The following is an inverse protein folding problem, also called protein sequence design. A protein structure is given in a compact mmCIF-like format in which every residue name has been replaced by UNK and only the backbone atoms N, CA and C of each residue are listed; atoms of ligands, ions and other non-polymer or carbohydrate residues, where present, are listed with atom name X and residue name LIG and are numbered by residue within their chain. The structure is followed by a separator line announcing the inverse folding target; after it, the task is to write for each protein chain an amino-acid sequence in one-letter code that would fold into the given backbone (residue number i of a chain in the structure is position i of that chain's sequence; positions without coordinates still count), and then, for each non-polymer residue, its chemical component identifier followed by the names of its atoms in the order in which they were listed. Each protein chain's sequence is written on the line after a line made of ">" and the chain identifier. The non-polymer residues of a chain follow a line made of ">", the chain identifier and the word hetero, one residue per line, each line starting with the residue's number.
data_IF_418537345396
#
_entry.id   IF_418537345396
#
_cell.length_a   1.000
_cell.length_b   1.000
_cell.length_c   1.000
_cell.angle_alpha   90.00
_cell.angle_beta   90.00
_cell.angle_gamma   90.00
#
_symmetry.space_group_name_H-M   'P 1'
#
loop_
_entity.id
_entity.type
_entity.pdbx_description
1 polymer ?
#
# COMPACT_ATOMS: atom_id res chain seq x y z
N UNK A 1 -5.64 2.43 -22.27
CA UNK A 1 -5.19 2.95 -20.95
C UNK A 1 -6.78 3.34 -21.06
N UNK A 2 -6.89 3.15 -19.41
CA UNK A 2 -8.05 2.60 -18.47
C UNK A 2 -8.86 4.55 -18.11
N UNK A 3 -8.04 5.09 -18.79
CA UNK A 3 -8.25 6.59 -18.34
C UNK A 3 -8.58 7.17 -16.70
N UNK A 4 -7.86 6.12 -15.86
CA UNK A 4 -7.97 6.51 -14.54
C UNK A 4 -7.23 7.68 -14.12
N UNK A 5 -7.89 8.63 -13.52
CA UNK A 5 -7.24 9.73 -13.58
C UNK A 5 -7.81 10.41 -12.13
N UNK A 6 -6.62 10.22 -11.03
CA UNK A 6 -7.05 10.92 -9.35
C UNK A 6 -7.19 12.53 -9.69
N UNK A 7 -7.93 12.52 -8.43
CA UNK A 7 -7.80 14.26 -8.20
C UNK A 7 -7.17 14.98 -7.55
N UNK A 8 -7.01 16.38 -7.69
CA UNK A 8 -5.52 16.81 -7.13
C UNK A 8 -5.62 16.74 -5.58
N UNK A 9 -6.94 16.50 -4.88
CA UNK A 9 -6.76 16.20 -3.57
C UNK A 9 -6.08 14.77 -3.06
N UNK A 10 -6.82 13.52 -3.76
CA UNK A 10 -6.41 12.97 -3.95
C UNK A 10 -5.00 12.67 -3.97
N UNK A 11 -3.86 13.27 -5.14
CA UNK A 11 -2.87 13.10 -5.34
C UNK A 11 -1.65 14.22 -4.43
N UNK A 12 -2.69 15.27 -3.91
CA UNK A 12 -1.91 15.58 -2.95
C UNK A 12 -1.34 15.11 -1.62
N UNK A 13 -2.43 14.08 -0.81
CA UNK A 13 -2.63 13.44 0.13
C UNK A 13 -1.65 12.47 0.13
N UNK A 14 -1.48 11.60 -1.25
CA UNK A 14 -1.01 10.46 -1.44
C UNK A 14 0.55 10.82 -1.45
N UNK A 15 0.74 12.15 -1.93
CA UNK A 15 2.27 12.50 -2.25
C UNK A 15 3.25 12.95 -0.99
N UNK A 16 1.81 13.66 -0.36
CA UNK A 16 2.46 13.92 1.35
C UNK A 16 2.00 12.72 2.25
N UNK A 17 1.51 11.84 1.96
CA UNK A 17 2.09 10.17 2.73
C UNK A 17 3.06 10.09 2.47
N UNK A 18 3.72 9.75 0.87
CA UNK A 18 4.68 9.13 0.80
C UNK A 18 5.94 9.66 1.35
N UNK A 19 5.81 11.28 1.42
CA UNK A 19 7.35 12.12 1.28
C UNK A 19 7.50 12.11 3.05
N UNK A 20 6.48 11.84 3.51
CA UNK A 20 6.36 11.26 4.98
C UNK A 20 6.88 10.09 5.10
N UNK A 21 6.67 9.07 4.62
CA UNK A 21 6.70 7.75 5.59
C UNK A 21 8.35 8.03 4.87
N UNK A 22 8.84 8.02 3.74
CA UNK A 22 10.41 8.32 3.27
C UNK A 22 10.86 8.95 4.43
N UNK A 23 10.71 10.50 4.88
CA UNK A 23 10.97 10.84 6.09
C UNK A 23 11.29 10.17 7.01
N UNK A 24 10.13 9.50 7.49
CA UNK A 24 10.62 9.08 8.95
C UNK A 24 11.55 8.02 8.96
N UNK A 25 11.56 6.27 7.27
CA UNK A 25 12.45 5.28 7.31
C UNK A 25 13.81 6.22 7.35
N UNK A 26 13.90 7.24 6.66
CA UNK A 26 15.38 8.10 6.98
C UNK A 26 15.71 8.67 8.43
N UNK A 27 14.86 8.99 8.88
CA UNK A 27 14.84 9.32 10.66
C UNK A 27 15.59 7.97 11.13
N UNK A 28 15.14 7.00 11.01
CA UNK A 28 15.22 6.05 11.56
C UNK A 28 16.83 5.55 12.06
N UNK A 29 17.06 5.42 14.00
CA UNK A 29 18.01 5.33 14.59
C UNK A 29 18.80 3.55 14.01
N UNK A 30 20.35 3.93 14.12
CA UNK A 30 21.09 2.40 14.69
C UNK A 30 21.37 2.28 15.94
N UNK A 31 21.09 1.05 16.50
CA UNK A 31 21.00 0.95 18.13
C UNK A 31 22.10 0.61 18.08
N UNK A 32 22.62 1.21 19.35
CA UNK A 32 23.46 1.50 20.29
C UNK A 32 24.92 0.49 20.60
N UNK A 33 23.95 -1.09 20.46
CA UNK A 33 24.65 -2.37 20.38
C UNK A 33 24.84 -2.85 19.17
N UNK A 34 26.50 -3.46 19.30
CA UNK A 34 26.68 -4.33 17.44
C UNK A 34 25.61 -5.51 17.17
N UNK A 35 25.12 -6.26 16.69
CA UNK A 35 25.04 -7.24 16.46
C UNK A 35 26.07 -8.22 16.43
N UNK A 36 25.73 -9.13 16.21
CA UNK A 36 26.42 -10.68 15.41
C UNK A 36 26.46 -10.67 14.38
N UNK A 37 25.00 -10.61 14.08
CA UNK A 37 24.48 -10.64 12.51
C UNK A 37 25.44 -9.68 11.33
N UNK A 38 25.70 -9.94 10.21
CA UNK A 38 26.56 -8.97 9.43
C UNK A 38 25.33 -7.95 8.56
N UNK A 39 24.68 -7.18 7.96
CA UNK A 39 24.08 -6.36 7.31
C UNK A 39 23.85 -7.27 5.91
N UNK A 40 22.92 -7.50 4.94
CA UNK A 40 22.84 -7.79 3.58
C UNK A 40 24.00 -6.80 3.31
N UNK A 41 24.83 -7.28 2.38
CA UNK A 41 26.36 -7.20 1.44
C UNK A 41 25.64 -6.17 0.39
N UNK A 42 24.47 -6.32 -0.31
CA UNK A 42 24.15 -6.00 -1.27
C UNK A 42 22.83 -6.25 -1.37
N UNK A 43 22.10 -4.92 -2.11
CA UNK A 43 20.18 -5.21 -2.48
C UNK A 43 20.53 -6.22 -3.76
N UNK A 44 20.97 -7.11 -4.56
CA UNK A 44 21.03 -7.66 -5.67
C UNK A 44 21.25 -9.04 -4.53
N UNK A 45 20.73 -9.70 -3.86
CA UNK A 45 20.87 -10.61 -3.47
C UNK A 45 19.16 -11.19 -3.32
N UNK A 46 19.77 -12.77 -3.18
CA UNK A 46 18.45 -13.67 -3.87
C UNK A 46 17.04 -13.45 -2.86
N UNK A 47 17.59 -13.26 -1.72
CA UNK A 47 16.18 -12.79 -0.84
C UNK A 47 15.68 -11.54 -1.21
N UNK A 48 16.33 -10.48 -1.37
CA UNK A 48 15.64 -9.00 -1.47
C UNK A 48 14.74 -9.02 -3.07
N UNK A 49 15.78 -9.50 -3.94
CA UNK A 49 15.14 -10.17 -5.07
C UNK A 49 13.41 -10.51 -5.47
N UNK A 50 13.63 -11.87 -4.78
CA UNK A 50 12.26 -12.78 -4.52
C UNK A 50 11.48 -11.81 -3.81
N UNK A 51 11.75 -11.15 -2.41
CA UNK A 51 10.73 -10.57 -1.72
C UNK A 51 9.96 -9.62 -3.20
N UNK A 52 10.61 -8.84 -3.30
CA UNK A 52 10.74 -7.65 -3.87
C UNK A 52 9.50 -8.22 -5.14
N UNK A 53 10.01 -9.04 -5.96
CA UNK A 53 9.26 -9.68 -7.13
C UNK A 53 7.80 -10.83 -6.13
N UNK A 54 7.75 -11.19 -5.59
CA UNK A 54 6.92 -11.84 -4.54
C UNK A 54 5.56 -10.68 -4.19
N UNK A 55 6.08 -9.66 -3.63
CA UNK A 55 5.17 -8.79 -3.30
C UNK A 55 4.50 -7.76 -4.85
N UNK A 56 5.37 -7.70 -5.32
CA UNK A 56 4.91 -6.63 -7.05
C UNK A 56 4.16 -7.73 -7.19
N UNK A 57 3.91 -9.59 -7.67
CA UNK A 57 3.09 -10.00 -7.78
C UNK A 57 1.74 -10.25 -6.98
N UNK A 58 1.88 -10.16 -5.68
CA UNK A 58 0.55 -10.00 -5.13
C UNK A 58 -0.14 -8.52 -5.08
N UNK A 59 0.72 -7.73 -5.19
CA UNK A 59 0.25 -5.91 -5.10
C UNK A 59 -0.61 -5.84 -6.87
N UNK A 60 0.12 -6.15 -7.73
CA UNK A 60 -0.36 -5.85 -8.95
C UNK A 60 -1.76 -7.32 -9.63
N UNK A 61 -1.68 -8.50 -8.80
CA UNK A 61 -2.61 -8.97 -8.56
C UNK A 61 -4.02 -8.41 -8.21
N UNK A 62 -4.00 -8.43 -6.81
CA UNK A 62 -5.18 -6.97 -6.08
C UNK A 62 -5.38 -6.20 -6.91
N UNK A 63 -4.01 -5.39 -7.38
CA UNK A 63 -5.12 -3.92 -8.14
C UNK A 63 -5.53 -4.70 -9.30
N UNK A 64 -4.94 -5.84 -10.29
CA UNK A 64 -6.03 -6.67 -10.97
C UNK A 64 -7.33 -6.76 -11.18
N UNK A 65 -7.41 -7.45 -9.96
CA UNK A 65 -8.65 -7.83 -9.49
C UNK A 65 -9.56 -6.87 -9.06
N UNK A 66 -9.04 -5.55 -8.47
CA UNK A 66 -10.17 -4.76 -7.91
C UNK A 66 -10.37 -3.94 -9.35
N UNK A 67 -9.62 -3.68 -10.35
CA UNK A 67 -10.15 -2.76 -11.74
C UNK A 67 -11.00 -4.07 -12.50
N UNK A 68 -10.98 -5.19 -11.99
CA UNK A 68 -11.56 -5.86 -13.18
C UNK A 68 -13.01 -5.84 -12.41
N UNK A 69 -12.94 -6.11 -11.66
CA UNK A 69 -14.51 -5.53 -10.56
C UNK A 69 -15.31 -4.42 -10.87
N UNK A 70 -14.22 -3.31 -10.64
CA UNK A 70 -14.90 -2.19 -10.54
C UNK A 70 -15.46 -2.07 -11.95
N UNK A 71 -14.68 -1.99 -13.24
CA UNK A 71 -15.08 -2.23 -14.50
C UNK A 71 -16.66 -3.22 -14.54
N UNK A 72 -16.69 -4.20 -13.97
CA UNK A 72 -17.76 -5.03 -14.12
C UNK A 72 -19.20 -4.70 -13.26
N UNK A 73 -18.71 -3.91 -12.25
CA UNK A 73 -19.84 -3.30 -11.56
C UNK A 73 -20.60 -1.82 -11.78
N UNK A 74 -19.59 -1.39 -12.94
CA UNK A 74 -19.95 0.31 -14.28
C UNK A 74 -19.60 -0.26 -15.09
N UNK A 75 -19.99 -0.99 -15.80
CA UNK A 75 -19.94 -1.24 -17.48
C UNK A 75 -20.04 -0.16 -18.04
N UNK A 76 -19.21 0.30 -18.89
CA UNK A 76 -19.25 1.81 -19.68
C UNK A 76 -19.19 1.49 -21.07
N UNK A 77 -20.13 1.36 -22.09
CA UNK A 77 -20.02 1.28 -23.43
C UNK A 77 -19.05 2.79 -24.16
N UNK A 78 -18.53 3.52 -23.33
CA UNK A 78 -18.35 4.88 -23.60
C UNK A 78 -17.02 4.71 -24.02
N UNK A 79 -16.49 5.10 -25.38
CA UNK A 79 -15.08 5.05 -25.37
C UNK A 79 -14.51 5.81 -24.61
N UNK A 80 -13.14 5.64 -23.67
CA UNK A 80 -12.22 6.55 -22.70
C UNK A 80 -11.89 7.73 -23.53
N UNK A 81 -12.40 8.74 -22.81
CA UNK A 81 -11.67 10.14 -23.18
C UNK A 81 -10.27 10.43 -22.91
N UNK A 82 -9.90 10.19 -22.73
CA UNK A 82 -8.09 10.62 -22.18
C UNK A 82 -7.62 12.16 -21.44
N UNK A 83 -8.83 12.81 -22.38
CA UNK A 83 -8.54 14.06 -22.36
C UNK A 83 -9.25 14.76 -21.52
N UNK A 84 -10.79 14.15 -20.69
CA UNK A 84 -11.94 14.66 -20.58
C UNK A 84 -11.33 14.95 -18.65
N UNK A 85 -12.49 15.65 -18.03
CA UNK A 85 -12.04 16.27 -16.81
C UNK A 85 -11.99 14.86 -15.85
N UNK A 86 -11.37 15.25 -14.82
CA UNK A 86 -11.34 14.31 -13.61
C UNK A 86 -13.21 14.11 -13.00
N UNK A 87 -13.56 12.97 -13.01
CA UNK A 87 -15.45 12.50 -12.67
C UNK A 87 -14.51 11.64 -11.56
N UNK A 88 -15.44 11.64 -10.45
CA UNK A 88 -15.44 10.63 -9.22
C UNK A 88 -16.15 9.51 -9.85
N UNK A 89 -15.82 8.18 -10.00
CA UNK A 89 -16.56 6.98 -10.20
C UNK A 89 -15.95 5.74 -9.44
N UNK A 90 -16.67 4.69 -9.42
CA UNK A 90 -16.45 3.62 -8.93
C UNK A 90 -14.72 3.19 -9.48
N UNK A 91 -14.22 3.04 -10.30
CA UNK A 91 -12.88 3.33 -11.10
C UNK A 91 -12.24 3.64 -10.26
N UNK A 92 -12.37 4.84 -10.21
CA UNK A 92 -11.18 6.09 -9.81
C UNK A 92 -11.33 5.64 -7.57
N UNK A 93 -12.61 5.22 -7.81
CA UNK A 93 -12.57 5.16 -5.83
C UNK A 93 -11.94 4.13 -5.17
N UNK A 94 -11.92 2.87 -6.48
CA UNK A 94 -11.37 1.48 -5.88
C UNK A 94 -10.35 1.44 -5.97
N UNK A 95 -9.39 2.47 -7.40
CA UNK A 95 -8.31 2.32 -7.71
C UNK A 95 -7.57 3.41 -6.69
N UNK A 96 -7.72 4.22 -6.42
CA UNK A 96 -7.21 5.39 -4.99
C UNK A 96 -7.28 4.44 -4.34
N UNK A 97 -8.37 3.84 -3.27
CA UNK A 97 -7.88 3.07 -1.86
C UNK A 97 -6.89 2.01 -1.99
N UNK A 98 -7.25 0.86 -3.26
CA UNK A 98 -6.51 0.02 -2.98
C UNK A 98 -4.90 0.53 -3.54
N UNK A 99 -4.80 1.19 -4.04
CA UNK A 99 -3.35 1.69 -4.41
C UNK A 99 -2.50 2.76 -2.84
N UNK A 100 -3.28 3.45 -2.15
CA UNK A 100 -3.27 3.75 -0.83
C UNK A 100 -2.82 2.40 0.16
N UNK A 101 -3.58 1.78 -0.13
CA UNK A 101 -3.29 0.40 0.52
C UNK A 101 -2.19 -0.20 0.17
N UNK A 102 -1.94 -0.58 -1.16
CA UNK A 102 -0.29 -0.94 -1.33
C UNK A 102 0.63 -0.51 -1.13
N UNK A 103 0.52 0.82 -0.89
CA UNK A 103 1.61 1.78 -0.39
C UNK A 103 2.04 2.28 0.94
N UNK A 104 0.99 1.79 1.83
CA UNK A 104 0.88 1.88 3.30
C UNK A 104 1.86 0.15 3.73
N UNK A 105 1.07 -0.54 2.77
CA UNK A 105 1.07 -2.10 2.91
C UNK A 105 3.31 -2.40 2.77
N UNK A 106 3.18 -1.43 1.91
CA UNK A 106 4.86 -1.56 1.01
C UNK A 106 6.16 -0.85 2.35
N UNK A 107 5.49 -0.14 2.94
CA UNK A 107 6.32 0.71 3.93
C UNK A 107 6.06 -0.07 5.52
N UNK A 108 4.81 -0.94 5.26
CA UNK A 108 4.32 -1.76 6.82
C UNK A 108 5.31 -2.93 6.35
N UNK A 109 5.40 -3.52 6.02
CA UNK A 109 6.22 -4.62 4.98
C UNK A 109 7.58 -4.97 5.29
N UNK A 110 8.36 -3.59 4.60
CA UNK A 110 9.51 -3.76 4.32
C UNK A 110 10.35 -2.82 4.96
N UNK A 111 9.85 -1.83 6.58
CA UNK A 111 10.53 -1.94 7.18
C UNK A 111 11.26 -2.16 8.20
N UNK A 112 12.73 -2.16 7.98
CA UNK A 112 13.94 -3.35 8.68
C UNK A 112 14.32 -2.25 9.67
N UNK A 113 13.87 -2.72 11.01
CA UNK A 113 14.44 -2.36 12.69
C UNK A 113 15.65 -3.38 12.66
N UNK A 114 14.96 -4.27 14.03
CA UNK A 114 15.85 -5.10 14.33
C UNK A 114 16.92 -6.20 13.49
N UNK A 115 18.11 -6.45 13.97
CA UNK A 115 19.12 -6.03 14.91
C UNK A 115 20.12 -4.91 14.60
N UNK A 116 19.95 -4.19 13.71
CA UNK A 116 20.64 -2.98 13.55
C UNK A 116 19.64 -1.73 13.25
N UNK A 117 18.73 -1.19 13.29
CA UNK A 117 18.09 -0.14 13.71
C UNK A 117 16.90 -0.10 14.37
N UNK A 118 16.50 0.74 14.97
CA UNK A 118 15.36 0.75 16.07
C UNK A 118 14.06 -0.05 15.23
N UNK A 119 13.14 -0.64 15.93
CA UNK A 119 12.08 -1.30 15.28
C UNK A 119 11.15 -0.58 15.12
N UNK A 120 9.76 -0.47 14.40
CA UNK A 120 8.78 -0.08 14.10
C UNK A 120 7.94 0.93 15.50
N UNK A 121 8.26 0.01 16.32
CA UNK A 121 7.16 0.43 17.34
C UNK A 121 8.71 1.14 18.60
N UNK A 122 9.86 1.59 17.83
CA UNK A 122 10.24 2.27 19.07
C UNK A 122 10.38 3.65 17.92
N UNK A 123 10.30 3.61 16.77
CA UNK A 123 9.63 4.90 15.64
C UNK A 123 8.64 4.92 15.43
N UNK A 124 8.24 5.83 16.73
CA UNK A 124 6.94 6.28 16.96
C UNK A 124 6.76 7.24 15.60
N UNK A 125 7.27 7.72 15.28
CA UNK A 125 6.88 9.08 14.04
C UNK A 125 6.80 7.94 13.15
N UNK A 126 7.23 7.13 12.36
CA UNK A 126 6.48 5.98 11.14
C UNK A 126 5.52 5.30 11.82
N UNK A 127 5.62 4.54 13.13
CA UNK A 127 4.37 3.68 14.06
C UNK A 127 3.28 4.55 13.70
N UNK A 128 2.98 5.77 13.97
CA UNK A 128 2.03 6.45 14.04
C UNK A 128 1.59 7.21 12.75
N UNK A 129 2.24 7.37 12.05
CA UNK A 129 2.50 7.65 10.25
C UNK A 129 1.58 6.30 9.52
N UNK A 130 2.19 4.86 9.67
CA UNK A 130 1.52 3.37 9.84
C UNK A 130 0.18 3.09 9.86
N UNK A 131 -0.15 3.96 11.20
CA UNK A 131 -1.39 3.61 12.35
C UNK A 131 -2.51 4.42 11.44
N UNK A 132 -2.20 5.41 11.44
CA UNK A 132 -3.17 6.80 10.89
C UNK A 132 -3.21 5.99 9.36
N UNK A 133 -2.54 6.40 8.29
CA UNK A 133 -2.73 6.24 7.25
C UNK A 133 -3.38 4.54 7.22
N UNK A 134 -3.15 3.67 7.52
CA UNK A 134 -3.76 1.91 7.49
C UNK A 134 -5.24 2.69 7.98
N UNK A 135 -5.58 2.96 9.20
CA UNK A 135 -6.53 3.40 9.73
C UNK A 135 -8.07 3.80 8.53
N UNK A 136 -7.01 5.05 7.79
CA UNK A 136 -7.43 5.95 7.19
C UNK A 136 -8.13 4.59 5.63
N UNK A 137 -7.00 4.11 4.96
CA UNK A 137 -7.42 3.12 4.13
C UNK A 137 -8.47 2.40 4.58
N UNK A 138 -8.69 1.67 5.58
CA UNK A 138 -9.40 0.72 5.77
C UNK A 138 -11.25 1.65 6.44
N UNK A 139 -10.73 2.33 6.87
CA UNK A 139 -12.34 3.58 7.03
C UNK A 139 -12.85 3.60 5.61
N UNK A 140 -11.72 4.41 4.76
CA UNK A 140 -12.78 4.73 3.40
C UNK A 140 -13.26 3.20 2.41
N UNK A 141 -12.10 2.16 2.69
CA UNK A 141 -12.99 1.07 1.89
C UNK A 141 -14.21 0.42 2.32
N UNK A 142 -14.06 0.42 3.97
CA UNK A 142 -15.69 -0.20 4.25
C UNK A 142 -16.58 1.20 3.95
N UNK A 143 -16.28 2.58 3.41
CA UNK A 143 -17.08 3.39 3.25
C UNK A 143 -18.10 3.98 4.80
N UNK A 144 -16.88 4.19 6.16
CA UNK A 144 -17.35 4.53 7.49
C UNK A 144 -17.98 5.60 7.59
N UNK A 145 -17.35 7.19 6.47
CA UNK A 145 -18.03 8.45 6.73
C UNK A 145 -18.14 9.08 5.55
N UNK A 146 -19.50 9.24 4.78
CA UNK A 146 -19.55 9.83 3.33
C UNK A 146 -18.77 11.31 3.31
N UNK A 147 -19.27 12.20 4.22
CA UNK A 147 -18.33 13.44 4.78
C UNK A 147 -16.75 12.94 3.96
N UNK A 148 -16.12 11.92 4.11
CA UNK A 148 -14.48 11.85 4.81
C UNK A 148 -14.24 11.13 3.19
N UNK A 149 -15.48 10.68 2.27
CA UNK A 149 -15.57 10.31 1.34
C UNK A 149 -15.94 11.45 0.21
N UNK A 150 -16.31 12.29 0.38
CA UNK A 150 -17.11 13.20 -0.22
C UNK A 150 -15.54 14.31 -0.33
N UNK A 151 -14.88 14.32 0.67
CA UNK A 151 -13.73 15.08 0.22
C UNK A 151 -12.67 14.84 0.08
N UNK A 152 -12.72 13.30 -0.03
CA UNK A 152 -11.16 12.96 -1.30
C UNK A 152 -11.91 12.63 -2.57
N UNK A 153 -13.19 13.07 -3.02
CA UNK A 153 -13.89 12.83 -4.50
C UNK A 153 -13.50 11.53 -4.61
N UNK A 154 -14.41 10.91 -3.49
CA UNK A 154 -14.47 9.30 -3.79
C UNK A 154 -16.27 8.77 -3.52
N UNK A 155 -16.89 8.00 -4.47
CA UNK A 155 -17.78 7.80 -4.61
C UNK A 155 -18.57 6.47 -3.42
N UNK A 156 -19.05 6.45 -3.22
CA UNK A 156 -20.29 5.34 -2.11
C UNK A 156 -20.06 3.81 -3.18
N UNK A 157 -19.50 2.98 -2.66
CA UNK A 157 -19.30 2.01 -3.24
C UNK A 157 -20.12 1.06 -3.44
N UNK A 158 -20.74 0.22 -3.77
CA UNK A 158 -21.65 -0.96 -3.74
C UNK A 158 -21.19 -1.79 -2.88
N UNK A 159 -21.72 -2.46 -2.00
CA UNK A 159 -21.40 -3.88 -0.73
C UNK A 159 -20.37 -4.46 -1.31
N UNK A 160 -20.69 -5.08 -2.57
CA UNK A 160 -19.86 -6.18 -3.36
C UNK A 160 -18.97 -6.14 -3.58
N UNK A 161 -18.74 -4.67 -4.35
CA UNK A 161 -16.95 -4.31 -4.59
C UNK A 161 -16.55 -3.50 -2.78
N UNK A 162 -16.84 -2.94 -2.25
CA UNK A 162 -16.48 -2.93 -0.35
C UNK A 162 -15.77 -4.19 -0.29
N UNK A 163 -16.62 -5.23 -0.15
CA UNK A 163 -15.96 -6.70 0.19
C UNK A 163 -15.25 -6.93 -0.40
N UNK A 164 -15.14 -6.64 -1.66
CA UNK A 164 -13.43 -7.13 -2.67
C UNK A 164 -12.75 -6.37 -2.10
N UNK A 165 -12.78 -5.29 -1.86
CA UNK A 165 -11.63 -4.29 -1.34
C UNK A 165 -11.43 -4.34 -0.57
N UNK A 166 -11.93 -4.49 0.66
CA UNK A 166 -11.08 -4.33 2.35
C UNK A 166 -10.71 -6.24 1.93
N UNK A 167 -11.10 -7.66 1.32
CA UNK A 167 -10.63 -8.76 1.32
C UNK A 167 -9.57 -8.38 0.62
N UNK A 168 -9.15 -7.67 -0.47
CA UNK A 168 -7.82 -7.51 -1.23
C UNK A 168 -6.79 -6.97 -0.39
N UNK A 169 -7.21 -5.67 0.16
CA UNK A 169 -6.46 -4.82 1.00
C UNK A 169 -5.83 -5.86 2.55
N UNK A 170 -6.59 -6.59 2.99
CA UNK A 170 -6.67 -7.94 3.97
C UNK A 170 -5.31 -8.74 3.11
N UNK A 171 -5.70 -9.17 2.16
CA UNK A 171 -5.29 -10.71 1.32
C UNK A 171 -3.42 -9.84 1.49
N UNK A 172 -3.70 -9.02 0.73
CA UNK A 172 -2.19 -7.77 0.15
C UNK A 172 -1.29 -7.85 1.38
N UNK A 173 -1.75 -7.32 2.58
CA UNK A 173 -0.87 -7.28 3.55
C UNK A 173 -0.78 -8.69 4.34
N UNK A 174 -1.47 -9.55 4.69
CA UNK A 174 -0.85 -10.99 5.35
C UNK A 174 -0.27 -11.76 4.13
N UNK A 175 -0.59 -11.24 2.83
CA UNK A 175 0.59 -12.21 1.90
C UNK A 175 1.79 -11.51 1.79
N UNK A 176 1.90 -10.53 1.31
CA UNK A 176 3.54 -9.27 1.45
C UNK A 176 4.35 -9.65 2.90
N UNK A 177 3.56 -9.58 3.66
CA UNK A 177 4.38 -10.34 4.69
C UNK A 177 4.49 -11.60 5.42
N UNK A 178 3.70 -12.33 4.72
CA UNK A 178 4.44 -13.56 4.62
C UNK A 178 5.20 -14.22 3.88
N UNK A 179 5.76 -13.31 2.44
CA UNK A 179 6.43 -13.66 1.77
C UNK A 179 7.65 -12.97 2.50
N UNK A 180 7.69 -12.11 2.85
CA UNK A 180 8.81 -11.68 3.17
C UNK A 180 9.70 -12.44 4.63
N UNK A 181 8.08 -12.60 5.28
CA UNK A 181 8.46 -13.27 6.78
C UNK A 181 9.83 -15.11 5.94
N UNK A 182 8.51 -15.61 5.55
CA UNK A 182 9.41 -16.82 4.67
C UNK A 182 10.66 -16.85 4.65
N UNK A 183 10.83 -16.19 2.89
CA UNK A 183 12.04 -15.84 2.55
C UNK A 183 13.30 -15.15 3.72
N UNK A 184 12.66 -14.52 4.85
CA UNK A 184 13.81 -13.99 5.29
C UNK A 184 14.24 -14.98 6.01
N UNK A 185 12.95 -16.17 6.95
CA UNK A 185 13.83 -17.23 7.61
C UNK A 185 14.16 -18.06 6.54
N UNK A 186 14.10 -18.53 5.42
CA UNK A 186 15.04 -19.68 4.54
C UNK A 186 15.95 -19.42 3.87
N UNK A 187 16.30 -17.47 3.64
CA UNK A 187 17.56 -16.75 3.13
C UNK A 187 18.31 -15.87 3.45
N UNK A 188 17.67 -15.18 4.40
CA UNK A 188 17.92 -14.31 5.48
C UNK A 188 18.82 -13.86 6.46
N UNK A 189 18.93 -15.25 7.03
CA UNK A 189 19.07 -15.82 8.18
C UNK A 189 20.62 -16.51 8.57
N UNK A 190 20.66 -17.06 6.81
CA UNK A 190 22.09 -18.03 6.66
C UNK A 190 23.14 -17.68 6.32
N UNK A 191 23.42 -16.10 6.91
CA UNK A 191 24.61 -15.26 6.42
C UNK A 191 25.09 -14.78 7.97
#
# INVERSE_FOLDING_TARGET
>A
MDGVKFSDTQATVQGLLLAACFLFVSRSKPLKTLSKQRPLSNIFNAYTLLTVTGQFVVHFGCLLYVVNNAHAASPSDEKVDLEAKFTPSILNTSVYIISMALQVCTFAVNYRGRPFMESLLENKAMLYSILISGASVFMLAIGASEDAMQQFELVVLPLEMRDILVYCVAFDLVACYTIDRVLNFLMGDMF
#
